data_IF_762075521754
#
_entry.id   IF_762075521754
#
_cell.length_a   1.000
_cell.length_b   1.000
_cell.length_c   1.000
_cell.angle_alpha   90.00
_cell.angle_beta   90.00
_cell.angle_gamma   90.00
#
_symmetry.space_group_name_H-M   'P 1'
#
loop_
_entity.id
_entity.type
_entity.pdbx_description
1 polymer ?
#
# COMPACT_ATOMS: atom_id res chain seq x y z
N UNK A 1 -14.38 9.27 6.94
CA UNK A 1 -14.05 7.97 6.23
C UNK A 1 -12.20 7.91 6.30
N UNK A 2 -11.66 8.23 5.23
CA UNK A 2 -10.09 8.44 5.29
C UNK A 2 -8.99 9.29 6.33
N UNK A 3 -9.92 9.45 7.59
CA UNK A 3 -9.79 10.01 8.94
C UNK A 3 -9.85 9.13 10.36
N UNK A 4 -10.24 7.41 9.01
CA UNK A 4 -10.79 6.45 10.79
C UNK A 4 -9.69 5.09 9.78
N UNK A 5 -9.00 4.94 11.10
CA UNK A 5 -8.10 4.12 10.69
C UNK A 5 -8.85 2.28 10.70
N UNK A 6 -10.07 2.24 10.75
CA UNK A 6 -11.09 0.97 10.72
C UNK A 6 -11.87 1.01 9.18
N UNK A 7 -11.38 1.69 8.31
CA UNK A 7 -12.09 1.94 7.24
C UNK A 7 -11.31 1.29 5.97
N UNK A 8 -12.27 0.01 5.20
CA UNK A 8 -11.65 -0.58 4.42
C UNK A 8 -11.80 -0.05 3.18
N UNK A 9 -10.59 -0.46 2.42
CA UNK A 9 -10.43 -0.07 0.67
C UNK A 9 -11.82 -0.32 -0.15
N UNK A 10 -12.20 1.15 -0.76
CA UNK A 10 -13.35 0.73 -1.72
C UNK A 10 -13.62 1.96 -2.72
N UNK A 11 -14.06 1.66 -3.66
CA UNK A 11 -14.77 3.13 -4.23
C UNK A 11 -16.13 3.30 -3.91
N UNK A 12 -16.37 4.39 -3.33
CA UNK A 12 -17.45 5.56 -3.82
C UNK A 12 -18.16 6.16 -4.58
N UNK A 13 -19.20 5.70 -5.67
CA UNK A 13 -19.55 6.79 -6.47
C UNK A 13 -20.75 7.34 -6.61
N UNK A 14 -20.82 8.45 -6.35
CA UNK A 14 -21.58 9.64 -5.75
C UNK A 14 -21.99 10.67 -7.29
N UNK A 15 -22.52 11.35 -6.87
CA UNK A 15 -22.82 12.07 -7.52
C UNK A 15 -22.36 13.74 -7.46
N UNK A 16 -21.30 13.77 -8.07
CA UNK A 16 -20.44 15.36 -8.39
C UNK A 16 -18.85 14.84 -7.60
N UNK A 17 -18.74 13.74 -7.06
CA UNK A 17 -17.47 13.22 -6.41
C UNK A 17 -17.67 11.61 -7.05
N UNK A 18 -16.36 11.34 -6.67
CA UNK A 18 -15.57 9.88 -6.56
C UNK A 18 -14.45 9.43 -5.66
N UNK A 19 -15.35 9.32 -4.29
CA UNK A 19 -13.85 8.58 -3.46
C UNK A 19 -13.52 7.03 -3.69
N UNK A 20 -11.60 7.15 -3.60
CA UNK A 20 -11.03 6.23 -3.75
C UNK A 20 -10.63 5.77 -2.55
N UNK A 21 -10.80 4.78 -1.90
CA UNK A 21 -10.16 4.41 -0.38
C UNK A 21 -8.73 3.30 -0.60
N UNK A 22 -7.82 3.89 -0.17
CA UNK A 22 -6.77 2.54 -0.23
C UNK A 22 -6.00 2.64 1.10
N UNK A 23 -5.20 1.41 0.99
CA UNK A 23 -4.85 1.52 2.58
C UNK A 23 -3.02 1.15 2.09
N UNK A 24 -2.16 2.14 2.60
CA UNK A 24 -0.93 2.57 2.57
C UNK A 24 -0.42 2.19 3.62
N UNK A 25 1.33 1.22 3.28
CA UNK A 25 1.88 0.78 4.84
C UNK A 25 2.65 2.34 4.98
N UNK A 26 2.54 1.87 7.07
CA UNK A 26 3.10 3.28 7.21
C UNK A 26 4.14 2.22 8.93
N UNK A 27 5.03 3.25 9.29
CA UNK A 27 5.46 2.78 10.27
C UNK A 27 4.91 3.18 11.69
N UNK A 28 4.82 3.02 12.94
CA UNK A 28 4.43 3.51 13.65
C UNK A 28 6.07 3.28 14.91
N UNK A 29 6.32 4.22 15.55
CA UNK A 29 7.36 4.22 16.48
C UNK A 29 6.51 4.15 17.75
N UNK A 30 7.02 3.33 18.68
CA UNK A 30 6.15 3.12 20.14
C UNK A 30 7.90 3.28 20.97
N UNK A 31 8.29 3.47 22.20
CA UNK A 31 9.20 2.86 22.81
C UNK A 31 10.39 2.57 22.16
N UNK A 32 10.72 3.57 21.07
CA UNK A 32 11.94 2.95 20.13
C UNK A 32 11.91 1.85 19.36
N UNK A 33 10.46 1.33 19.14
CA UNK A 33 10.43 -0.24 18.47
C UNK A 33 9.43 0.16 17.63
N UNK A 34 9.94 0.17 16.41
CA UNK A 34 9.27 0.33 14.85
C UNK A 34 8.33 -0.86 14.51
N UNK A 35 7.27 -0.34 14.44
CA UNK A 35 6.03 -1.46 14.29
C UNK A 35 5.34 -1.12 12.34
N UNK A 36 5.14 -2.11 11.68
CA UNK A 36 5.01 -1.84 10.13
C UNK A 36 3.04 -1.68 10.95
N UNK A 37 2.63 -0.59 10.14
CA UNK A 37 1.12 -0.61 10.17
C UNK A 37 0.09 -0.25 8.69
N UNK A 38 -0.73 -0.34 8.42
CA UNK A 38 -1.10 0.02 7.60
C UNK A 38 -2.17 1.34 7.90
N UNK A 39 -2.27 2.24 6.91
CA UNK A 39 -3.26 3.54 7.40
C UNK A 39 -4.06 3.93 5.86
N UNK A 40 -5.71 4.36 5.88
CA UNK A 40 -6.21 4.91 4.66
C UNK A 40 -5.51 5.88 4.02
N UNK A 41 -5.28 6.09 2.66
CA UNK A 41 -5.36 6.90 2.37
C UNK A 41 -6.47 7.51 1.10
N UNK A 42 -7.30 8.33 1.30
CA UNK A 42 -8.51 8.75 0.30
C UNK A 42 -7.61 9.92 -0.48
N UNK A 43 -8.51 9.26 -2.13
CA UNK A 43 -8.26 10.19 -2.91
C UNK A 43 -9.86 10.17 -3.33
N UNK A 44 -9.84 12.13 -3.20
CA UNK A 44 -11.23 12.63 -3.55
C UNK A 44 -11.12 12.99 -5.40
N UNK A 45 -12.08 12.53 -6.14
CA UNK A 45 -12.47 13.08 -7.29
C UNK A 45 -13.31 14.03 -7.77
N UNK A 46 -13.04 15.23 -8.02
CA UNK A 46 -14.60 16.13 -8.11
C UNK A 46 -14.01 16.25 -9.69
N UNK A 47 -15.29 17.67 -10.08
CA UNK A 47 -14.99 18.13 -11.33
C UNK A 47 -13.73 18.91 -11.61
N UNK A 48 -14.06 19.69 -10.66
CA UNK A 48 -12.25 20.61 -10.73
C UNK A 48 -10.85 20.07 -9.92
N UNK A 49 -11.08 19.48 -8.86
CA UNK A 49 -9.79 18.63 -8.17
C UNK A 49 -9.65 17.18 -8.31
N UNK A 50 -8.46 17.31 -7.55
CA UNK A 50 -8.19 15.69 -6.72
C UNK A 50 -7.53 16.27 -5.58
N UNK A 51 -8.17 15.83 -4.64
CA UNK A 51 -7.96 16.00 -2.62
C UNK A 51 -7.24 14.85 -2.33
N UNK A 52 -6.03 14.96 -1.70
CA UNK A 52 -5.56 13.58 -1.15
C UNK A 52 -5.73 13.68 0.25
N UNK A 53 -6.00 12.70 1.01
CA UNK A 53 -6.15 12.75 2.40
C UNK A 53 -5.60 11.41 3.31
N UNK A 54 -4.56 11.87 4.48
CA UNK A 54 -3.98 10.70 5.08
C UNK A 54 -4.10 11.64 6.50
N UNK A 55 -4.46 10.36 7.25
CA UNK A 55 -3.58 10.66 8.45
C UNK A 55 -2.55 11.10 9.06
N UNK A 56 -1.50 10.73 7.89
CA UNK A 56 0.17 11.49 8.26
C UNK A 56 0.85 11.40 7.41
N UNK A 57 2.08 11.76 7.42
CA UNK A 57 2.76 11.96 6.07
C UNK A 57 2.71 10.63 5.51
N UNK A 58 3.19 10.50 3.95
CA UNK A 58 3.26 9.33 3.64
C UNK A 58 4.95 9.52 2.62
N UNK A 59 5.65 8.60 2.19
CA UNK A 59 6.36 8.05 1.55
C UNK A 59 5.83 8.54 -0.34
N UNK A 60 4.33 7.96 -0.21
CA UNK A 60 3.71 7.99 -1.11
C UNK A 60 3.45 9.16 -1.67
N UNK A 61 2.57 10.31 -1.63
CA UNK A 61 2.63 11.48 -1.75
C UNK A 61 3.82 12.46 -1.75
N UNK A 62 4.69 11.96 -0.57
CA UNK A 62 6.13 12.93 -0.96
C UNK A 62 6.90 12.51 -2.84
N UNK A 63 6.75 11.68 -3.29
CA UNK A 63 6.90 11.39 -4.21
C UNK A 63 6.92 11.98 -5.31
N UNK A 64 5.44 12.83 -5.29
CA UNK A 64 4.63 13.99 -5.81
C UNK A 64 4.91 15.40 -5.61
N UNK A 65 5.03 15.83 -4.05
CA UNK A 65 5.55 17.26 -3.83
C UNK A 65 7.19 17.14 -4.15
N UNK A 66 8.28 16.21 -3.93
CA UNK A 66 9.25 16.53 -3.86
C UNK A 66 9.79 16.55 -5.81
N UNK A 67 8.47 16.22 -6.86
CA UNK A 67 8.52 16.39 -8.59
C UNK A 67 9.62 15.04 -8.56
N UNK A 68 9.29 13.77 -7.81
CA UNK A 68 10.28 12.68 -8.25
C UNK A 68 9.74 11.60 -9.38
N UNK A 69 8.24 11.74 -9.33
CA UNK A 69 7.12 10.82 -10.20
C UNK A 69 7.19 11.43 -11.83
N UNK A 70 7.33 10.96 -12.87
CA UNK A 70 7.69 11.02 -14.19
C UNK A 70 6.62 11.35 -15.33
N UNK A 71 5.90 12.06 -15.67
CA UNK A 71 4.93 12.55 -16.75
C UNK A 71 3.94 12.68 -15.75
N UNK A 72 3.95 13.32 -14.14
CA UNK A 72 2.71 13.92 -13.54
C UNK A 72 2.24 14.76 -13.78
N UNK A 73 1.09 14.98 -14.19
CA UNK A 73 0.05 16.37 -14.18
C UNK A 73 -1.26 15.97 -13.73
N UNK A 74 -1.72 16.65 -13.01
CA UNK A 74 -3.04 16.71 -11.73
C UNK A 74 -4.22 17.46 -13.14
N UNK A 75 -3.97 17.66 -14.31
CA UNK A 75 -4.85 17.81 -15.57
C UNK A 75 -5.51 16.21 -15.94
N UNK A 76 -4.39 15.29 -16.14
CA UNK A 76 -4.35 13.80 -16.05
C UNK A 76 -4.84 12.96 -14.77
N UNK A 77 -6.26 13.71 -14.09
CA UNK A 77 -6.61 12.33 -13.20
C UNK A 77 -6.84 11.65 -13.19
N UNK A 78 -6.98 10.47 -13.51
CA UNK A 78 -6.96 8.76 -13.92
C UNK A 78 -5.61 8.52 -13.70
N UNK A 79 -4.49 9.28 -14.25
CA UNK A 79 -3.27 8.54 -14.59
C UNK A 79 -2.62 9.11 -13.04
N UNK A 80 -3.20 10.20 -12.26
CA UNK A 80 -2.38 10.73 -10.98
C UNK A 80 -3.04 9.38 -9.92
N UNK A 81 -4.13 9.39 -9.93
CA UNK A 81 -4.52 8.17 -9.27
C UNK A 81 -4.05 6.85 -9.33
N UNK A 82 -3.70 6.63 -10.37
CA UNK A 82 -1.92 5.09 -10.87
C UNK A 82 -1.54 5.47 -10.08
N UNK A 83 -0.96 6.63 -10.71
CA UNK A 83 0.71 6.55 -10.06
C UNK A 83 0.93 6.64 -8.61
N UNK A 84 -0.63 7.24 -7.78
CA UNK A 84 -0.01 6.84 -6.38
C UNK A 84 -0.60 5.35 -5.93
N UNK A 85 -1.27 4.85 -6.66
CA UNK A 85 -1.79 3.58 -6.83
C UNK A 85 -0.24 2.35 -6.98
N UNK A 86 0.27 3.32 -7.77
CA UNK A 86 1.66 2.12 -7.92
C UNK A 86 2.86 2.95 -7.10
N UNK A 87 2.78 3.97 -6.71
CA UNK A 87 3.78 4.40 -5.41
C UNK A 87 3.44 3.85 -4.24
N UNK A 88 2.23 3.12 -4.27
CA UNK A 88 1.46 2.37 -2.52
C UNK A 88 2.28 1.18 -3.18
N UNK A 89 2.06 0.26 -4.60
CA UNK A 89 2.55 -1.14 -4.63
C UNK A 89 3.78 -1.41 -4.51
N UNK A 90 4.82 -0.19 -4.72
CA UNK A 90 5.94 -0.25 -4.84
C UNK A 90 6.81 -0.05 -3.22
N UNK A 91 5.81 0.52 -2.45
CA UNK A 91 6.18 1.01 -1.55
C UNK A 91 5.75 -0.35 -0.08
N UNK A 92 4.59 -0.93 -0.04
CA UNK A 92 4.54 -2.56 -0.28
C UNK A 92 6.07 -3.22 -0.29
N UNK A 93 6.35 -3.41 -1.49
CA UNK A 93 7.19 -4.63 -1.73
C UNK A 93 8.66 -3.58 -1.57
N UNK A 94 8.57 -2.57 -1.26
CA UNK A 94 10.15 -2.23 -0.18
C UNK A 94 9.98 -2.66 0.90
N UNK A 95 8.92 -2.36 1.78
CA UNK A 95 8.55 -2.49 3.26
C UNK A 95 9.14 -4.32 3.48
N UNK A 96 8.24 -5.02 2.79
CA UNK A 96 8.59 -6.76 3.04
C UNK A 96 10.04 -7.01 2.14
N UNK A 97 10.13 -6.47 1.73
CA UNK A 97 12.13 -6.46 1.38
C UNK A 97 12.80 -6.16 3.27
N UNK A 98 12.29 -4.99 4.08
CA UNK A 98 12.89 -4.88 4.94
C UNK A 98 12.49 -6.13 5.64
N UNK A 99 11.23 -6.31 5.85
CA UNK A 99 10.52 -7.21 7.32
C UNK A 99 11.26 -8.82 6.71
N UNK A 100 12.05 -9.04 5.14
CA UNK A 100 12.31 -10.31 5.45
C UNK A 100 13.98 -9.94 5.46
N UNK A 101 14.24 -8.91 5.60
CA UNK A 101 15.55 -9.05 6.00
C UNK A 101 16.07 -9.09 7.89
N UNK A 102 14.25 -8.28 7.96
CA UNK A 102 14.38 -8.27 9.80
C UNK A 102 14.36 -10.00 10.49
N UNK A 103 13.32 -10.62 9.69
CA UNK A 103 13.61 -11.91 9.85
C UNK A 103 14.69 -12.63 9.82
N UNK A 104 15.51 -13.21 8.56
CA UNK A 104 16.89 -13.22 8.37
C UNK A 104 17.63 -12.96 9.36
N UNK A 105 17.49 -11.76 9.80
CA UNK A 105 18.48 -11.21 10.99
C UNK A 105 17.69 -11.84 12.33
N UNK A 106 16.58 -12.58 12.29
CA UNK A 106 16.14 -12.94 13.79
C UNK A 106 16.71 -14.44 13.50
N UNK A 107 16.49 -15.27 12.70
CA UNK A 107 16.37 -16.18 12.31
C UNK A 107 18.25 -16.62 12.60
N UNK A 108 19.08 -16.05 11.86
CA UNK A 108 20.51 -16.65 12.25
C UNK A 108 20.97 -16.58 13.79
N UNK A 109 20.34 -15.47 14.53
CA UNK A 109 20.37 -15.51 16.43
C UNK A 109 19.64 -16.92 16.94
N UNK A 110 18.32 -17.03 16.30
CA UNK A 110 17.94 -18.13 16.92
C UNK A 110 18.46 -19.41 16.88
N UNK A 111 18.95 -19.67 15.90
CA UNK A 111 20.30 -20.79 15.38
C UNK A 111 21.55 -21.03 16.14
N UNK A 112 21.49 -19.99 17.29
CA UNK A 112 22.79 -20.09 18.35
C UNK A 112 22.55 -20.46 19.40
N UNK A 113 21.34 -19.35 19.46
CA UNK A 113 20.43 -19.69 20.82
C UNK A 113 19.08 -19.11 20.81
N UNK A 114 18.46 -19.63 20.63
CA UNK A 114 16.85 -19.23 20.65
C UNK A 114 16.34 -18.57 22.27
N UNK A 115 15.86 -17.10 22.39
CA UNK A 115 15.40 -16.60 23.54
C UNK A 115 14.05 -16.30 23.32
N UNK A 116 13.17 -15.55 23.93
CA UNK A 116 11.74 -15.58 24.03
C UNK A 116 11.61 -14.62 23.38
N UNK A 117 12.50 -13.24 23.51
CA UNK A 117 11.85 -12.17 22.40
C UNK A 117 12.39 -12.65 21.54
N UNK A 118 13.18 -13.30 20.62
CA UNK A 118 13.66 -13.81 19.02
C UNK A 118 11.74 -14.44 18.77
N UNK A 119 11.35 -15.36 19.13
CA UNK A 119 10.37 -15.51 18.91
C UNK A 119 9.13 -14.67 18.71
N UNK A 120 8.90 -14.14 19.92
CA UNK A 120 7.79 -12.45 19.59
C UNK A 120 8.09 -11.79 18.58
N UNK A 121 9.86 -11.03 18.42
CA UNK A 121 9.75 -10.69 16.89
C UNK A 121 9.35 -11.05 15.77
N UNK A 122 9.23 -12.72 15.30
CA UNK A 122 9.10 -13.12 14.57
C UNK A 122 8.01 -13.79 14.37
N UNK A 123 6.99 -13.01 15.42
CA UNK A 123 5.33 -13.54 15.54
C UNK A 123 4.85 -11.99 15.46
N UNK A 124 5.34 -11.43 15.56
CA UNK A 124 5.28 -9.30 15.27
C UNK A 124 5.35 -9.65 13.47
N UNK A 125 6.48 -10.22 13.34
CA UNK A 125 6.40 -9.90 12.24
C UNK A 125 5.71 -10.49 10.97
N UNK A 126 5.04 -11.88 11.70
CA UNK A 126 4.06 -12.71 10.64
C UNK A 126 3.00 -12.05 11.00
N UNK A 127 2.39 -11.26 12.10
CA UNK A 127 1.23 -10.43 11.58
C UNK A 127 0.98 -9.38 10.57
N UNK A 128 2.00 -9.24 10.95
CA UNK A 128 2.47 -7.65 9.60
C UNK A 128 2.10 -8.09 8.66
N UNK A 129 2.51 -9.04 8.01
CA UNK A 129 2.62 -9.92 6.87
C UNK A 129 1.17 -10.27 6.59
N UNK A 130 0.31 -10.32 7.08
CA UNK A 130 -1.21 -10.72 7.64
C UNK A 130 -2.15 -9.79 7.23
N UNK A 131 -1.57 -8.99 8.25
CA UNK A 131 -2.14 -7.54 7.76
C UNK A 131 -1.73 -6.37 6.24
N UNK A 132 -0.77 -7.02 6.04
CA UNK A 132 -0.03 -6.46 4.37
C UNK A 132 -0.98 -7.43 3.03
N UNK A 133 -0.98 -8.59 3.94
CA UNK A 133 -1.85 -9.25 2.52
C UNK A 133 -3.24 -8.71 2.71
N UNK A 134 -3.78 -8.68 3.38
CA UNK A 134 -5.06 -8.01 4.36
C UNK A 134 -5.69 -6.98 3.16
N UNK A 135 -4.72 -5.79 3.39
CA UNK A 135 -4.90 -4.34 3.10
C UNK A 135 -4.72 -4.69 1.57
N UNK A 136 -3.51 -5.43 0.84
CA UNK A 136 -3.20 -5.38 -0.78
C UNK A 136 -4.50 -6.42 -1.24
N UNK A 137 -5.16 -7.25 -1.01
CA UNK A 137 -5.76 -8.15 -1.48
C UNK A 137 -7.21 -7.09 -1.55
N UNK A 138 -7.90 -6.23 -0.59
CA UNK A 138 -8.78 -5.06 -0.23
C UNK A 138 -8.24 -3.88 -1.36
N UNK A 139 -6.92 -3.57 -1.44
CA UNK A 139 -6.15 -2.55 -2.38
C UNK A 139 -6.64 -3.28 -4.18
N UNK A 140 -6.66 -4.56 -4.65
CA UNK A 140 -6.80 -5.39 -5.13
C UNK A 140 -8.09 -5.36 -5.94
N UNK A 141 -9.26 -5.63 -5.00
CA UNK A 141 -10.70 -5.32 -5.17
C UNK A 141 -10.47 -4.01 -5.93
N UNK A 142 -9.99 -2.81 -5.35
CA UNK A 142 -10.25 -1.31 -5.69
C UNK A 142 -10.08 -0.90 -7.39
N UNK A 143 -8.65 -1.90 -7.49
CA UNK A 143 -7.89 -1.57 -8.79
C UNK A 143 -8.58 -2.40 -9.75
N UNK A 144 -9.41 -3.28 -9.26
CA UNK A 144 -10.32 -4.43 -10.02
C UNK A 144 -11.46 -3.46 -10.80
N UNK A 145 -12.07 -3.12 -9.56
CA UNK A 145 -13.21 -1.81 -9.95
C UNK A 145 -12.66 -0.49 -11.40
N UNK A 146 -11.40 -0.34 -10.57
CA UNK A 146 -10.52 0.90 -11.38
C UNK A 146 -10.65 0.44 -12.89
N UNK A 147 -9.88 -0.89 -13.09
CA UNK A 147 -10.61 -1.36 -14.16
C UNK A 147 -11.58 -0.93 -15.19
N UNK A 148 -12.69 -1.19 -14.44
CA UNK A 148 -13.86 -1.06 -15.27
C UNK A 148 -14.66 0.51 -15.28
N UNK A 149 -13.87 1.30 -14.55
CA UNK A 149 -14.45 2.72 -14.42
C UNK A 149 -14.41 3.59 -15.82
N UNK A 150 -15.36 4.59 -15.89
CA UNK A 150 -15.39 4.91 -17.04
C UNK A 150 -15.96 6.16 -16.76
N UNK A 151 -16.10 6.93 -15.93
CA UNK A 151 -16.44 7.87 -15.41
C UNK A 151 -15.67 9.67 -15.47
N UNK A 152 -14.45 8.91 -15.49
CA UNK A 152 -13.55 9.86 -16.15
C UNK A 152 -12.70 9.90 -17.71
N UNK A 153 -12.49 10.37 -18.33
CA UNK A 153 -11.63 10.54 -19.40
C UNK A 153 -10.06 9.89 -19.15
N UNK A 154 -9.78 8.72 -19.47
CA UNK A 154 -8.66 7.65 -19.57
C UNK A 154 -8.75 7.29 -21.15
N UNK A 155 -6.85 7.73 -21.12
CA UNK A 155 -6.08 7.26 -22.27
C UNK A 155 -5.52 5.82 -22.48
N UNK A 156 -4.99 5.20 -23.44
CA UNK A 156 -4.42 4.26 -23.55
C UNK A 156 -3.40 3.99 -22.78
N UNK A 157 -2.32 4.93 -22.47
CA UNK A 157 -1.20 4.86 -21.34
C UNK A 157 -1.66 4.96 -20.09
N UNK A 158 -3.13 5.05 -19.73
CA UNK A 158 -3.78 5.14 -18.31
C UNK A 158 -3.62 3.66 -17.88
N UNK A 159 -4.20 3.01 -19.34
CA UNK A 159 -4.56 1.96 -18.71
C UNK A 159 -3.66 0.89 -18.74
N UNK A 160 -2.19 0.84 -19.55
CA UNK A 160 -0.94 0.45 -19.60
C UNK A 160 -0.38 0.55 -17.90
N UNK A 161 -0.58 1.58 -17.46
CA UNK A 161 -0.19 2.09 -15.82
C UNK A 161 -1.00 1.43 -14.99
N UNK A 162 -2.15 1.14 -14.94
CA UNK A 162 -3.28 0.56 -14.36
C UNK A 162 -2.89 -0.95 -14.62
N UNK A 163 -2.55 -1.63 -15.90
CA UNK A 163 -2.01 -2.97 -15.61
C UNK A 163 -0.74 -3.12 -14.94
N UNK A 164 -0.03 -2.58 -14.85
CA UNK A 164 1.37 -2.56 -14.14
C UNK A 164 1.14 -2.20 -12.69
N UNK A 165 0.20 -1.54 -12.10
CA UNK A 165 -0.32 -1.30 -10.58
C UNK A 165 -0.41 -2.58 -10.34
N UNK A 166 -1.97 -3.43 -11.17
CA UNK A 166 -2.47 -4.70 -10.84
C UNK A 166 -1.13 -5.24 -10.65
N UNK A 167 0.01 -5.35 -11.21
CA UNK A 167 1.20 -6.63 -11.26
C UNK A 167 1.25 -6.50 -9.98
N UNK A 168 2.21 -5.12 -9.62
CA UNK A 168 2.55 -4.84 -8.55
C UNK A 168 1.99 -4.83 -7.21
N UNK A 169 0.99 -4.96 -7.49
CA UNK A 169 0.03 -5.22 -6.14
C UNK A 169 0.08 -6.77 -6.17
N UNK A 170 -0.36 -7.57 -7.06
CA UNK A 170 -0.25 -9.17 -6.88
C UNK A 170 1.13 -9.58 -6.87
N UNK A 171 2.57 -8.84 -7.29
CA UNK A 171 2.99 -9.61 -6.64
C UNK A 171 3.78 -9.16 -5.25
N UNK A 172 3.51 -8.32 -4.58
CA UNK A 172 3.33 -7.51 -3.12
C UNK A 172 2.37 -8.56 -2.49
N UNK A 173 1.49 -8.94 -2.59
CA UNK A 173 0.41 -10.73 -2.42
C UNK A 173 1.40 -11.17 -1.96
N UNK A 174 2.02 -11.92 -3.18
CA UNK A 174 2.91 -13.20 -3.16
C UNK A 174 4.10 -13.41 -2.20
N UNK A 175 4.67 -11.82 -2.39
CA UNK A 175 5.59 -12.00 -1.18
C UNK A 175 5.33 -11.77 0.41
N UNK A 176 3.99 -11.52 0.74
CA UNK A 176 3.56 -11.79 1.79
C UNK A 176 3.55 -12.77 2.16
N UNK A 177 2.95 -13.71 1.00
CA UNK A 177 2.94 -15.22 1.50
C UNK A 177 4.14 -16.26 1.04
N UNK A 178 4.98 -16.08 0.71
CA UNK A 178 6.30 -16.54 0.94
C UNK A 178 6.96 -15.85 2.03
N UNK A 179 7.00 -14.70 2.36
CA UNK A 179 7.65 -14.81 3.81
C UNK A 179 6.83 -15.08 4.82
N UNK A 180 5.60 -15.18 4.98
CA UNK A 180 4.83 -15.39 5.83
C UNK A 180 5.42 -17.40 6.11
N UNK A 181 4.79 -18.01 4.97
CA UNK A 181 5.64 -19.49 4.85
C UNK A 181 6.74 -19.55 5.43
N UNK A 182 7.87 -19.12 4.85
CA UNK A 182 9.21 -19.34 5.63
C UNK A 182 9.12 -18.98 7.00
N UNK A 183 8.37 -18.15 7.57
CA UNK A 183 8.61 -17.92 9.01
C UNK A 183 7.67 -19.31 9.87
N UNK A 184 6.75 -19.52 9.31
CA UNK A 184 6.06 -21.04 9.87
C UNK A 184 6.18 -21.89 9.04
N UNK A 185 7.53 -22.47 8.60
CA UNK A 185 8.50 -23.49 7.94
C UNK A 185 9.47 -23.95 8.81
#
# INVERSE_FOLDING_TARGET
AALDDEESSRIELEDGYTLILVDIPSIEVNHDVETYITVPLGILLTQGAIITVCTEETPVLQHFVKRRVRDFSTKKKMRFVYQILFQTAALYQSDLRIIDKKRTAIEERVGENTEDEDLIDLHSLESTLVYFATSLRANGVVLDRLSRYTRLKQYPEDQELLGDVIVENKQAIEMTSIYRDIING
#
